data_IF_398183394744
#
_entry.id   IF_398183394744
#
_cell.length_a   1.000
_cell.length_b   1.000
_cell.length_c   1.000
_cell.angle_alpha   90.00
_cell.angle_beta   90.00
_cell.angle_gamma   90.00
#
_symmetry.space_group_name_H-M   'P 1'
#
loop_
_entity.id
_entity.type
_entity.pdbx_description
1 polymer ?
#
# COMPACT_ATOMS: atom_id res chain seq x y z
N UNK A 1 9.50 11.47 1.44
CA UNK A 1 9.03 10.03 1.60
C UNK A 1 8.34 9.73 0.73
N UNK A 2 8.03 8.36 -0.49
CA UNK A 2 8.23 8.07 -1.25
C UNK A 2 7.57 6.48 -1.73
N UNK A 3 6.96 5.93 -2.92
CA UNK A 3 7.20 4.64 -2.87
C UNK A 3 7.57 4.66 -4.59
N UNK A 4 8.45 4.17 -4.94
CA UNK A 4 8.93 3.73 -6.48
C UNK A 4 7.92 2.93 -6.92
N UNK A 5 7.58 2.87 -8.57
CA UNK A 5 7.03 1.87 -9.42
C UNK A 5 7.49 0.30 -9.06
N UNK A 6 6.83 -0.49 -8.93
CA UNK A 6 7.45 -1.63 -8.10
C UNK A 6 6.95 -2.63 -9.81
N UNK A 7 6.61 -2.16 -11.07
CA UNK A 7 5.92 -2.98 -11.97
C UNK A 7 7.50 -3.81 -12.55
N UNK A 8 8.83 -3.34 -12.36
CA UNK A 8 10.04 -3.97 -12.83
C UNK A 8 10.39 -4.52 -11.63
N UNK A 9 10.11 -4.44 -10.47
CA UNK A 9 10.23 -4.97 -9.44
C UNK A 9 9.87 -6.40 -8.72
N UNK A 10 8.32 -5.95 -8.68
CA UNK A 10 7.43 -7.26 -8.41
C UNK A 10 7.49 -8.56 -9.19
N UNK A 11 7.99 -9.72 -8.37
CA UNK A 11 8.00 -10.58 -9.19
C UNK A 11 6.53 -11.66 -9.91
N UNK A 12 5.12 -10.89 -9.42
CA UNK A 12 3.64 -11.27 -10.18
C UNK A 12 4.05 -10.59 -11.45
N UNK A 13 4.71 -9.36 -12.10
CA UNK A 13 5.33 -9.47 -13.74
C UNK A 13 6.27 -10.21 -13.94
N UNK A 14 5.86 -11.39 -14.82
CA UNK A 14 6.79 -12.20 -15.42
C UNK A 14 7.85 -11.32 -16.35
N UNK A 15 7.67 -10.53 -17.21
CA UNK A 15 8.26 -9.32 -17.88
C UNK A 15 9.54 -8.00 -17.42
N UNK A 16 9.24 -8.70 -15.83
CA UNK A 16 10.24 -7.82 -15.07
C UNK A 16 11.79 -7.30 -15.28
N UNK A 17 12.12 -5.80 -15.61
CA UNK A 17 13.12 -5.53 -15.34
C UNK A 17 14.99 -5.57 -14.71
N UNK A 18 14.08 -5.78 -13.22
CA UNK A 18 14.85 -5.57 -12.26
C UNK A 18 15.16 -3.62 -11.62
N UNK A 19 16.10 -4.08 -10.57
CA UNK A 19 16.18 -2.38 -10.08
C UNK A 19 16.75 -1.57 -10.71
N UNK A 20 17.65 -1.52 -11.65
CA UNK A 20 18.26 -1.18 -12.75
C UNK A 20 18.22 -1.03 -14.49
N UNK A 21 16.71 -1.26 -14.53
CA UNK A 21 16.20 -1.02 -15.48
C UNK A 21 14.99 -0.93 -15.26
N UNK A 22 13.85 -0.43 -16.81
CA UNK A 22 12.83 0.11 -16.86
C UNK A 22 12.37 1.10 -15.61
N UNK A 23 11.60 1.15 -14.84
CA UNK A 23 10.76 1.69 -13.93
C UNK A 23 11.34 1.49 -12.52
N UNK A 24 11.82 0.16 -12.60
CA UNK A 24 12.57 0.00 -11.28
C UNK A 24 14.19 1.04 -10.62
N UNK A 25 14.57 1.70 -11.65
CA UNK A 25 15.97 2.66 -11.64
C UNK A 25 15.06 3.84 -10.85
N UNK A 26 13.82 4.36 -10.79
CA UNK A 26 13.09 5.06 -10.56
C UNK A 26 13.43 4.93 -8.70
N UNK A 27 13.87 3.88 -8.44
CA UNK A 27 14.77 3.73 -6.71
C UNK A 27 15.71 5.00 -6.74
N UNK A 28 16.47 5.02 -7.22
CA UNK A 28 17.61 5.82 -7.15
C UNK A 28 17.48 7.21 -7.69
N UNK A 29 16.30 7.64 -7.99
CA UNK A 29 16.08 9.10 -8.10
C UNK A 29 15.34 9.90 -6.79
N UNK A 30 14.60 8.86 -6.03
CA UNK A 30 14.32 8.49 -4.30
C UNK A 30 15.35 8.66 -3.63
N UNK A 31 16.36 7.74 -3.88
CA UNK A 31 18.10 7.94 -2.88
C UNK A 31 18.48 9.26 -3.34
N UNK A 32 19.04 9.79 -4.57
CA UNK A 32 19.33 11.04 -4.71
C UNK A 32 18.47 11.82 -3.97
N UNK A 33 17.87 12.13 -4.08
CA UNK A 33 16.87 13.23 -3.74
C UNK A 33 17.29 13.31 -2.44
N UNK A 34 17.11 11.97 -1.86
CA UNK A 34 16.84 11.72 -0.07
C UNK A 34 18.65 11.98 0.23
N UNK A 35 19.54 12.03 -0.62
CA UNK A 35 20.84 12.32 -0.21
C UNK A 35 21.21 13.93 0.17
N UNK A 36 20.69 14.61 -1.13
CA UNK A 36 20.45 15.58 -1.13
C UNK A 36 19.59 16.52 -0.12
N UNK A 37 18.67 15.92 0.25
CA UNK A 37 17.76 16.61 1.05
C UNK A 37 18.29 16.76 2.66
N UNK A 38 19.29 15.21 3.13
CA UNK A 38 19.32 14.99 4.37
C UNK A 38 20.11 16.24 4.86
N UNK A 39 19.65 16.72 6.17
CA UNK A 39 20.71 18.01 6.72
C UNK A 39 22.22 17.42 6.76
N UNK A 40 23.35 18.11 7.14
CA UNK A 40 24.49 17.91 7.60
C UNK A 40 24.88 17.08 8.89
N UNK A 41 25.45 16.58 9.25
CA UNK A 41 25.70 15.61 10.30
C UNK A 41 25.63 16.57 12.05
N UNK A 42 25.94 17.90 11.33
CA UNK A 42 26.09 18.52 12.44
C UNK A 42 25.11 19.25 12.87
N UNK A 43 23.98 19.50 11.79
CA UNK A 43 22.52 20.05 11.93
C UNK A 43 21.66 19.22 12.84
N UNK A 44 21.18 19.42 14.24
CA UNK A 44 20.53 18.94 15.16
C UNK A 44 19.57 18.68 14.74
N UNK A 45 18.65 19.22 13.63
CA UNK A 45 17.01 19.53 12.95
C UNK A 45 16.63 18.03 12.52
N UNK A 46 15.03 17.65 13.20
CA UNK A 46 14.71 16.36 13.13
C UNK A 46 14.73 16.59 11.67
N UNK A 47 15.13 15.39 11.01
CA UNK A 47 14.66 14.86 9.61
C UNK A 47 14.70 13.49 9.90
N UNK A 48 12.97 12.93 8.76
CA UNK A 48 12.56 11.52 8.62
C UNK A 48 12.35 11.66 7.57
N UNK A 49 12.59 10.12 7.02
CA UNK A 49 12.18 9.49 5.82
C UNK A 49 11.41 8.27 5.67
N UNK A 50 10.89 8.19 4.75
CA UNK A 50 9.95 6.49 4.39
C UNK A 50 10.58 6.55 3.07
N UNK A 51 10.86 5.29 2.99
CA UNK A 51 10.47 4.55 1.15
C UNK A 51 9.38 3.48 1.95
N UNK A 52 8.58 2.90 0.44
CA UNK A 52 7.49 1.97 0.44
C UNK A 52 8.04 1.23 -0.57
N UNK A 53 8.06 -0.03 -0.54
CA UNK A 53 8.23 -1.02 -1.96
C UNK A 53 7.54 -2.48 -1.77
N UNK A 54 7.09 -3.40 -2.50
CA UNK A 54 6.33 -4.73 -2.40
C UNK A 54 6.88 -5.54 -1.92
N UNK A 55 6.64 -6.44 -1.54
CA UNK A 55 7.55 -7.61 -0.48
C UNK A 55 8.03 -8.69 -1.42
N UNK A 56 7.25 -9.09 -2.61
CA UNK A 56 7.02 -9.78 -3.73
C UNK A 56 8.38 -9.51 -4.52
N UNK A 57 9.60 -9.07 -4.39
CA UNK A 57 10.65 -8.88 -5.35
C UNK A 57 11.86 -9.39 -4.74
N UNK A 58 12.38 -9.75 -6.20
CA UNK A 58 13.48 -10.67 -5.74
C UNK A 58 14.60 -10.01 -4.82
N UNK A 59 15.13 -10.89 -4.50
CA UNK A 59 16.15 -10.81 -2.93
C UNK A 59 17.41 -10.00 -3.19
N UNK A 60 17.94 -10.18 -4.74
CA UNK A 60 18.91 -9.68 -4.72
C UNK A 60 18.57 -7.76 -5.17
N UNK A 61 17.13 -7.65 -5.42
CA UNK A 61 16.49 -6.18 -5.39
C UNK A 61 16.96 -5.56 -4.01
N UNK A 62 16.00 -6.31 -3.12
CA UNK A 62 15.53 -6.17 -2.01
C UNK A 62 17.32 -6.06 -0.93
N UNK A 63 18.42 -6.45 -1.65
CA UNK A 63 19.38 -6.36 -0.51
C UNK A 63 20.18 -5.40 -1.14
N UNK A 64 20.13 -5.01 -2.21
CA UNK A 64 20.41 -3.57 -3.02
C UNK A 64 19.50 -2.35 -2.39
N UNK A 65 18.55 -2.42 -2.39
CA UNK A 65 17.45 -1.20 -1.53
C UNK A 65 18.12 -1.06 -0.11
N UNK A 66 18.18 -2.05 0.53
CA UNK A 66 18.56 -2.01 1.86
C UNK A 66 20.30 -1.32 2.05
N UNK A 67 21.20 -1.16 0.78
CA UNK A 67 22.29 -1.49 1.00
C UNK A 67 22.24 0.29 0.38
N UNK A 68 21.68 0.90 -0.26
CA UNK A 68 21.66 1.87 -0.58
C UNK A 68 20.73 3.00 0.60
N UNK A 69 19.87 2.27 1.50
CA UNK A 69 19.02 3.23 2.05
C UNK A 69 19.85 2.71 3.50
N UNK A 70 21.19 2.33 3.50
CA UNK A 70 21.50 1.61 4.94
C UNK A 70 21.01 1.36 5.82
N UNK A 71 19.58 0.41 5.89
CA UNK A 71 18.82 -0.15 6.90
C UNK A 71 17.76 -1.59 6.16
N UNK A 72 17.35 -1.94 6.94
CA UNK A 72 16.77 -3.29 6.75
C UNK A 72 15.03 -2.43 7.10
N UNK A 73 14.28 -3.68 5.88
CA UNK A 73 13.01 -2.75 6.05
C UNK A 73 11.97 -3.64 7.40
N UNK A 74 11.11 -2.95 7.87
CA UNK A 74 9.79 -3.07 8.91
C UNK A 74 8.73 -3.89 7.07
N UNK A 75 8.43 -5.17 7.44
CA UNK A 75 7.02 -6.02 7.12
C UNK A 75 5.89 -5.53 7.61
N UNK A 76 5.12 -4.98 6.89
CA UNK A 76 3.83 -4.33 7.26
C UNK A 76 2.63 -4.77 6.39
N UNK A 77 1.95 -5.84 6.91
CA UNK A 77 0.46 -6.08 6.41
C UNK A 77 -0.73 -5.41 6.60
N UNK A 78 -1.30 -4.84 6.15
CA UNK A 78 -2.29 -4.04 6.21
C UNK A 78 -3.96 -4.79 6.26
N UNK A 79 -3.62 -6.39 6.14
CA UNK A 79 -4.62 -7.18 6.98
C UNK A 79 -4.86 -7.17 8.08
N UNK A 80 -3.74 -6.55 8.85
CA UNK A 80 -4.09 -6.35 10.46
C UNK A 80 -4.88 -5.33 10.82
N UNK A 81 -5.29 -4.36 10.02
CA UNK A 81 -5.86 -2.83 9.85
C UNK A 81 -6.75 -2.63 9.06
N UNK A 82 -6.69 -3.58 8.14
CA UNK A 82 -8.04 -3.03 7.06
C UNK A 82 -8.76 -4.84 6.55
N UNK A 83 -9.45 -4.73 5.54
CA UNK A 83 -9.61 -6.10 5.40
C UNK A 83 -9.04 -6.21 4.08
N UNK A 84 -7.74 -5.93 3.39
CA UNK A 84 -7.24 -6.56 2.41
C UNK A 84 -6.13 -6.73 2.76
N UNK A 85 -5.44 -7.86 2.26
CA UNK A 85 -4.17 -8.16 2.18
C UNK A 85 -3.33 -7.90 1.55
N UNK A 86 -2.03 -6.39 1.87
CA UNK A 86 -1.13 -5.88 1.35
C UNK A 86 0.45 -5.44 2.53
N UNK A 87 1.10 -6.60 2.52
CA UNK A 87 2.38 -6.97 2.89
C UNK A 87 2.82 -5.93 1.92
N UNK A 88 3.69 -5.53 2.54
CA UNK A 88 4.64 -4.13 1.64
C UNK A 88 6.19 -4.56 2.73
N UNK A 89 7.03 -4.10 2.28
CA UNK A 89 8.70 -3.29 2.60
C UNK A 89 8.48 -1.84 3.24
N UNK A 90 8.96 -1.09 4.42
CA UNK A 90 9.02 -0.15 4.86
C UNK A 90 10.58 0.43 5.46
N UNK A 91 11.30 0.63 4.47
CA UNK A 91 12.95 1.46 5.05
C UNK A 91 12.49 3.01 5.27
N UNK A 92 13.06 3.42 6.62
CA UNK A 92 13.31 4.73 6.95
C UNK A 92 13.92 4.48 8.61
N UNK A 93 13.41 6.22 8.76
CA UNK A 93 13.73 6.39 10.15
C UNK A 93 12.79 6.70 11.06
N UNK A 94 11.24 6.47 10.66
CA UNK A 94 10.35 7.53 11.67
C UNK A 94 10.48 6.41 12.87
N UNK A 95 10.65 7.14 14.26
CA UNK A 95 10.01 6.47 15.64
C UNK A 95 9.59 4.94 15.69
N UNK A 96 10.36 3.71 16.06
CA UNK A 96 8.98 3.08 16.51
C UNK A 96 8.03 2.12 15.11
N UNK A 97 9.11 2.14 13.81
CA UNK A 97 8.77 1.29 12.79
C UNK A 97 8.62 0.31 12.89
N UNK A 98 8.90 -0.44 13.90
CA UNK A 98 9.08 -2.21 14.50
C UNK A 98 7.90 -2.53 15.48
N UNK A 99 7.11 -1.30 15.57
CA UNK A 99 6.35 -1.78 16.85
C UNK A 99 4.87 -2.63 15.90
N UNK A 100 4.36 -3.18 17.09
CA UNK A 100 2.95 -3.95 16.63
C UNK A 100 1.96 -3.03 16.16
N UNK A 101 2.17 -3.48 14.78
CA UNK A 101 0.64 -2.64 14.19
C UNK A 101 -0.76 -3.23 14.76
N UNK A 102 -1.74 -2.43 15.34
CA UNK A 102 -2.56 -2.74 16.52
C UNK A 102 -4.11 -1.76 15.84
N UNK A 103 -4.73 -2.58 15.37
CA UNK A 103 -6.39 -1.74 15.10
C UNK A 103 -6.73 -1.09 16.23
N UNK A 104 -7.40 0.10 15.61
CA UNK A 104 -8.12 1.20 16.03
C UNK A 104 -9.32 1.51 15.99
N UNK A 105 -10.11 1.86 17.07
CA UNK A 105 -11.94 1.37 16.60
C UNK A 105 -12.33 2.11 15.13
N UNK A 106 -11.85 2.96 14.76
CA UNK A 106 -12.79 3.15 13.52
C UNK A 106 -11.85 2.79 12.14
N UNK A 107 -11.11 1.69 12.75
CA UNK A 107 -10.27 0.99 11.20
C UNK A 107 -11.67 -0.07 10.42
N UNK A 108 -11.74 -0.75 9.95
CA UNK A 108 -12.58 -1.11 8.97
C UNK A 108 -12.07 -2.47 9.00
N UNK A 109 -12.17 -3.79 9.58
CA UNK A 109 -11.50 -4.85 9.28
C UNK A 109 -12.13 -6.07 8.64
N UNK A 110 -13.11 -6.21 8.77
CA UNK A 110 -13.74 -7.31 7.49
C UNK A 110 -13.91 -6.14 6.74
N UNK A 111 -14.87 -7.04 5.71
CA UNK A 111 -14.87 -6.88 3.90
C UNK A 111 -16.81 -6.25 4.31
N UNK A 112 -17.17 -6.73 4.79
CA UNK A 112 -18.32 -6.50 4.94
C UNK A 112 -19.05 -4.60 5.68
N UNK A 113 -17.87 -4.80 6.80
CA UNK A 113 -17.43 -2.89 7.22
C UNK A 113 -17.61 -1.86 6.18
N UNK A 114 -17.17 -2.41 4.76
CA UNK A 114 -16.69 -1.53 3.84
C UNK A 114 -17.84 -1.31 3.07
N UNK A 115 -18.84 -2.19 2.85
CA UNK A 115 -19.68 -2.44 1.75
C UNK A 115 -21.16 -1.25 1.76
N UNK A 116 -21.20 -1.31 0.96
CA UNK A 116 -22.87 -0.13 0.77
C UNK A 116 -24.13 -1.18 1.12
N UNK A 117 -25.09 -0.63 1.67
CA UNK A 117 -26.33 -0.82 1.87
C UNK A 117 -26.85 -1.62 0.98
N UNK A 118 -27.24 -2.86 1.68
CA UNK A 118 -28.07 -4.03 1.03
C UNK A 118 -26.84 -5.03 -0.30
N UNK A 119 -25.84 -4.98 0.15
CA UNK A 119 -25.14 -5.95 -0.28
C UNK A 119 -24.17 -6.48 0.80
N UNK A 120 -23.46 -7.81 0.64
CA UNK A 120 -23.23 -9.01 1.34
C UNK A 120 -21.52 -9.56 1.06
N UNK A 121 -21.04 -9.39 2.02
CA UNK A 121 -19.70 -9.85 1.43
C UNK A 121 -19.76 -11.46 1.65
N UNK A 122 -18.55 -12.08 0.68
CA UNK A 122 -18.90 -13.24 0.49
C UNK A 122 -17.36 -14.05 1.11
N UNK A 123 -15.99 -13.34 1.66
CA UNK A 123 -15.41 -13.12 2.50
C UNK A 123 -14.86 -12.41 3.40
N UNK A 124 -14.98 -12.57 4.60
CA UNK A 124 -14.20 -12.06 5.47
C UNK A 124 -12.61 -10.68 5.21
N UNK A 125 -11.85 -11.16 4.53
CA UNK A 125 -10.83 -10.94 3.68
C UNK A 125 -10.62 -10.47 2.53
N UNK A 126 -10.46 -9.95 1.26
CA UNK A 126 -9.64 -9.94 0.57
C UNK A 126 -8.31 -10.09 -0.18
N UNK A 127 -8.16 -10.57 -1.03
CA UNK A 127 -6.65 -10.25 -1.91
C UNK A 127 -6.52 -9.34 -1.93
N UNK A 128 -4.74 -9.42 -2.11
CA UNK A 128 -4.14 -7.99 -2.84
C UNK A 128 -4.62 -7.54 -4.10
N UNK A 129 -5.37 -6.43 -3.88
CA UNK A 129 -6.00 -5.87 -4.80
C UNK A 129 -4.91 -4.35 -5.73
N UNK A 130 -4.46 -5.21 -6.73
CA UNK A 130 -4.04 -4.77 -7.67
C UNK A 130 -4.44 -3.32 -9.42
N UNK A 131 -3.99 -2.72 -9.54
CA UNK A 131 -4.41 -1.73 -10.85
C UNK A 131 -5.19 -3.32 -12.02
N UNK A 132 -5.26 -4.47 -11.73
CA UNK A 132 -5.82 -5.48 -12.79
C UNK A 132 -6.99 -6.12 -12.23
N UNK A 133 -8.27 -5.23 -12.86
CA UNK A 133 -10.09 -5.78 -12.72
C UNK A 133 -9.84 -7.24 -11.79
N UNK A 134 -8.87 -8.14 -12.50
CA UNK A 134 -8.69 -9.56 -11.82
C UNK A 134 -8.53 -9.59 -10.43
N UNK A 135 -7.63 -8.71 -10.17
CA UNK A 135 -7.33 -9.45 -8.84
C UNK A 135 -8.54 -8.76 -7.82
N UNK A 136 -9.33 -8.41 -8.24
CA UNK A 136 -10.83 -8.29 -7.03
C UNK A 136 -11.78 -9.78 -7.14
N UNK A 137 -11.52 -10.79 -8.06
CA UNK A 137 -11.61 -11.99 -7.79
C UNK A 137 -11.12 -12.57 -6.93
N UNK A 138 -11.87 -13.18 -5.86
CA UNK A 138 -11.26 -14.44 -5.08
C UNK A 138 -11.18 -15.63 -5.53
N UNK A 139 -10.86 -16.40 -4.42
CA UNK A 139 -10.47 -18.20 -4.57
C UNK A 139 -9.03 -18.94 -6.09
N UNK A 140 -8.87 -19.65 -5.29
CA UNK A 140 -7.30 -20.29 -5.79
C UNK A 140 -7.64 -20.53 -6.88
N UNK A 141 -8.46 -21.59 -7.18
CA UNK A 141 -8.84 -22.62 -7.75
C UNK A 141 -10.20 -22.02 -9.03
N UNK A 142 -11.56 -21.74 -8.30
CA UNK A 142 -12.72 -21.16 -8.63
C UNK A 142 -12.77 -19.93 -8.62
N UNK A 143 -12.77 -19.00 -9.16
CA UNK A 143 -13.11 -17.34 -9.26
C UNK A 143 -14.08 -17.06 -8.95
N UNK A 144 -14.63 -16.69 -7.76
CA UNK A 144 -15.87 -16.17 -7.23
C UNK A 144 -15.75 -14.64 -7.22
N UNK A 145 -16.70 -13.74 -7.35
CA UNK A 145 -16.83 -12.58 -6.98
C UNK A 145 -17.01 -12.38 -5.54
N UNK A 146 -16.28 -10.88 -4.50
CA UNK A 146 -16.26 -11.19 -3.35
C UNK A 146 -17.26 -10.55 -2.88
N UNK A 147 -18.69 -10.33 -3.81
CA UNK A 147 -19.74 -9.77 -3.04
C UNK A 147 -21.09 -10.55 -3.36
N UNK A 148 -22.16 -10.49 -2.60
CA UNK A 148 -23.38 -10.96 -3.06
C UNK A 148 -24.68 -9.61 -2.74
N UNK A 149 -24.72 -9.54 -4.57
CA UNK A 149 -26.21 -8.15 -4.11
C UNK A 149 -27.72 -8.90 -4.34
N UNK A 150 -28.87 -9.21 -3.97
CA UNK A 150 -29.69 -9.50 -4.68
C UNK A 150 -29.85 -11.21 -4.68
N UNK A 151 -29.12 -11.99 -3.95
CA UNK A 151 -28.63 -13.43 -4.43
C UNK A 151 -27.86 -13.38 -5.32
N UNK A 152 -27.13 -12.56 -6.49
CA UNK A 152 -26.22 -12.33 -7.99
C UNK A 152 -25.00 -11.94 -6.82
N UNK A 153 -24.15 -12.77 -7.54
CA UNK A 153 -22.62 -12.30 -7.28
C UNK A 153 -21.92 -10.89 -8.21
N UNK A 154 -21.50 -10.15 -7.49
CA UNK A 154 -21.34 -8.74 -8.03
C UNK A 154 -19.80 -8.34 -7.20
N UNK A 155 -19.17 -7.81 -8.21
CA UNK A 155 -17.47 -7.20 -7.73
C UNK A 155 -17.94 -5.72 -6.70
N UNK A 156 -16.67 -5.74 -6.46
CA UNK A 156 -16.59 -4.43 -5.28
C UNK A 156 -16.56 -3.06 -6.11
N UNK A 157 -17.75 -2.16 -5.37
CA UNK A 157 -17.77 -0.83 -6.10
C UNK A 157 -16.65 0.24 -5.69
N UNK A 158 -16.39 1.20 -6.69
CA UNK A 158 -15.04 1.74 -6.26
C UNK A 158 -15.12 3.10 -4.94
N UNK A 159 -16.32 2.58 -4.78
CA UNK A 159 -16.59 3.29 -2.89
C UNK A 159 -16.11 2.50 -1.93
N UNK A 160 -16.47 1.02 -2.47
CA UNK A 160 -15.89 -0.27 -1.34
C UNK A 160 -14.26 -0.37 -0.86
N UNK A 161 -13.83 -0.18 -2.68
CA UNK A 161 -12.39 0.27 -2.82
C UNK A 161 -12.03 1.32 -2.22
N UNK A 162 -12.59 2.13 -2.37
CA UNK A 162 -11.77 3.47 -1.39
C UNK A 162 -11.48 3.18 0.39
N UNK A 163 -12.86 2.98 0.84
CA UNK A 163 -13.19 2.62 2.36
C UNK A 163 -12.07 0.97 2.50
N UNK A 164 -11.80 -0.07 1.38
CA UNK A 164 -10.99 -0.93 1.96
C UNK A 164 -9.64 -0.29 2.13
N UNK A 165 -9.25 0.42 1.62
CA UNK A 165 -7.66 1.23 1.55
C UNK A 165 -7.47 2.26 2.54
N UNK A 166 -8.33 2.66 3.33
CA UNK A 166 -9.07 3.42 3.83
C UNK A 166 -8.99 4.90 3.83
N UNK A 167 -9.01 5.13 2.68
CA UNK A 167 -9.36 6.69 2.28
C UNK A 167 -11.02 7.12 2.49
N UNK A 168 -11.12 8.14 2.15
CA UNK A 168 -12.43 8.99 2.21
C UNK A 168 -13.44 8.43 1.41
N UNK A 169 -14.71 8.27 0.87
CA UNK A 169 -15.73 7.69 0.43
C UNK A 169 -15.51 8.98 -0.68
N UNK A 170 -15.33 8.79 -1.73
CA UNK A 170 -15.43 9.91 -2.73
C UNK A 170 -14.01 10.32 -3.35
N UNK A 171 -13.11 9.68 -2.77
CA UNK A 171 -11.37 10.46 -2.46
C UNK A 171 -10.87 10.63 -4.46
N UNK A 172 -11.36 9.40 -5.00
CA UNK A 172 -11.18 9.18 -6.71
C UNK A 172 -12.02 9.73 -7.34
N UNK A 173 -12.99 10.45 -6.68
CA UNK A 173 -14.16 10.96 -7.68
C UNK A 173 -14.00 12.27 -8.11
N UNK A 174 -12.81 12.34 -8.94
CA UNK A 174 -11.99 13.45 -9.62
C UNK A 174 -11.72 13.01 -11.24
N UNK A 175 -11.43 14.74 -12.13
CA UNK A 175 -11.28 14.31 -13.22
C UNK A 175 -12.32 13.39 -14.42
N UNK A 176 -13.63 13.00 -13.99
CA UNK A 176 -14.22 11.98 -14.71
C UNK A 176 -13.31 11.02 -15.15
N UNK A 177 -13.02 10.31 -14.09
CA UNK A 177 -11.89 8.99 -13.99
C UNK A 177 -13.30 8.48 -13.70
N UNK A 178 -12.95 6.78 -15.10
CA UNK A 178 -13.72 5.69 -14.79
C UNK A 178 -13.56 4.30 -13.68
N UNK A 179 -14.38 4.05 -13.76
CA UNK A 179 -13.65 3.00 -12.84
C UNK A 179 -12.94 2.05 -12.90
N UNK A 180 -12.14 2.33 -14.29
CA UNK A 180 -10.91 1.78 -14.20
C UNK A 180 -9.82 2.17 -13.53
N UNK A 181 -9.76 3.31 -14.02
CA UNK A 181 -8.81 5.12 -13.85
C UNK A 181 -8.86 4.57 -12.20
N UNK A 182 -9.83 4.84 -11.87
CA UNK A 182 -10.18 4.92 -10.38
C UNK A 182 -9.41 3.43 -9.35
N UNK A 183 -9.68 2.75 -10.11
CA UNK A 183 -8.98 1.38 -9.81
C UNK A 183 -7.58 1.18 -10.06
N UNK A 184 -6.92 1.88 -10.82
CA UNK A 184 -6.01 1.74 -11.37
C UNK A 184 -5.13 2.72 -10.17
N UNK A 185 -5.41 3.91 -9.31
CA UNK A 185 -4.74 4.77 -9.56
C UNK A 185 -5.02 3.79 -7.32
N UNK A 186 -6.05 3.54 -7.09
CA UNK A 186 -6.33 2.99 -5.51
C UNK A 186 -5.10 1.46 -5.55
N UNK A 187 -5.21 0.51 -6.62
CA UNK A 187 -4.09 -0.22 -7.17
C UNK A 187 -2.85 -0.25 -6.60
N UNK A 188 -2.29 0.70 -6.72
CA UNK A 188 -0.94 1.40 -6.38
C UNK A 188 -0.47 2.33 -5.33
N UNK A 189 -1.54 2.77 -4.57
CA UNK A 189 -1.90 3.25 -3.58
C UNK A 189 -1.28 2.75 -1.88
N UNK A 190 -1.34 3.66 -1.49
CA UNK A 190 -0.33 3.13 -0.18
C UNK A 190 -2.07 2.75 0.82
N UNK A 191 -2.04 1.51 1.54
CA UNK A 191 -3.16 1.66 2.96
C UNK A 191 -3.19 2.67 3.99
N UNK A 192 -3.80 3.50 3.83
CA UNK A 192 -3.95 4.30 4.80
C UNK A 192 -3.44 4.31 6.41
N UNK A 193 -4.25 3.18 6.78
CA UNK A 193 -4.24 3.05 8.84
C UNK A 193 -2.83 2.84 8.49
N UNK A 194 -2.10 1.29 7.39
CA UNK A 194 -0.65 1.53 7.96
C UNK A 194 0.45 2.58 7.91
N UNK A 195 0.15 3.59 6.66
CA UNK A 195 0.43 5.04 6.88
C UNK A 195 0.31 6.00 8.17
N UNK A 196 -0.87 5.74 8.65
CA UNK A 196 -1.41 6.90 9.99
C UNK A 196 -0.44 5.95 11.33
N UNK A 197 -0.48 4.73 11.01
CA UNK A 197 0.63 3.71 11.86
C UNK A 197 1.94 4.27 11.68
N UNK A 198 2.37 4.57 10.74
CA UNK A 198 4.10 4.78 10.61
C UNK A 198 4.27 6.24 11.14
N UNK A 199 2.88 6.63 10.96
CA UNK A 199 3.61 8.14 10.72
C UNK A 199 3.02 9.23 12.31
N UNK A 200 2.12 8.08 12.90
CA UNK A 200 1.42 8.59 14.54
C UNK A 200 2.75 9.40 15.26
N UNK A 201 4.11 8.77 15.60
CA UNK A 201 4.76 9.86 16.18
C UNK A 201 5.55 10.89 16.23
N UNK A 202 5.21 10.93 14.60
CA UNK A 202 5.43 12.39 14.04
C UNK A 202 4.85 13.42 14.32
N UNK A 203 3.51 13.14 15.32
CA UNK A 203 3.11 14.45 16.56
C UNK A 203 4.12 15.01 17.15
N UNK A 204 4.75 13.95 17.52
CA UNK A 204 5.67 14.75 19.27
C UNK A 204 6.71 15.53 18.31
N UNK A 205 6.94 16.12 17.18
CA UNK A 205 7.73 16.56 16.68
C UNK A 205 7.63 17.56 15.87
N UNK A 206 5.99 17.92 15.68
CA UNK A 206 5.65 18.90 14.99
C UNK A 206 4.29 19.99 15.03
N UNK A 207 3.78 20.71 14.88
CA UNK A 207 3.15 21.33 15.21
C UNK A 207 1.40 20.58 14.98
N UNK A 208 0.46 20.49 15.52
CA UNK A 208 -0.55 19.60 15.73
C UNK A 208 -1.53 21.22 15.28
#
# INVERSE_FOLDING_TARGET
>A
IGGSPCNDLSIVNPFRKGIYEGTGRLFFEYYRILQLLKPKEEDPRPFFWLFENVVFMNTHDKVNICRFLECNPVLVDAVKVSPAHRARYFWGNIPGMSRPIIASQSDRLTLQDCLEIGRQAQVTKVRTITTNPNSLKQGKYVNQLPVLQDGREDNLWITELEKIFGFPKHYTDVRNMNRQQRQKVLGKAWSVPVVRHLFAPLKDYYAC
#
